data_IF_788676172402
#
_entry.id   IF_788676172402
#
_cell.length_a   1.000
_cell.length_b   1.000
_cell.length_c   1.000
_cell.angle_alpha   90.00
_cell.angle_beta   90.00
_cell.angle_gamma   90.00
#
_symmetry.space_group_name_H-M   'P 1'
#
loop_
_entity.id
_entity.type
_entity.pdbx_description
1 polymer ?
#
# COMPACT_ATOMS: atom_id res chain seq x y z
N UNK A 1 -4.89 -33.45 53.77
CA UNK A 1 -5.66 -33.91 53.09
C UNK A 1 -5.24 -32.83 51.61
N UNK A 2 -4.82 -32.78 50.63
CA UNK A 2 -4.26 -32.20 49.40
C UNK A 2 -4.86 -32.35 48.52
N UNK A 3 -5.30 -31.13 47.86
CA UNK A 3 -5.95 -31.70 46.54
C UNK A 3 -5.45 -30.40 45.82
N UNK A 4 -4.74 -31.00 44.53
CA UNK A 4 -4.11 -30.60 43.70
C UNK A 4 -4.95 -29.79 42.55
N UNK A 5 -4.30 -28.82 41.43
CA UNK A 5 -4.79 -28.00 40.33
C UNK A 5 -3.76 -28.37 39.82
N UNK A 6 -3.88 -29.21 38.49
CA UNK A 6 -2.98 -29.38 37.56
C UNK A 6 -3.03 -28.16 36.68
N UNK A 7 -2.04 -27.37 36.76
CA UNK A 7 -1.54 -26.02 36.24
C UNK A 7 -0.43 -26.78 34.88
N UNK A 8 -1.27 -26.70 33.52
CA UNK A 8 -0.41 -26.75 32.16
C UNK A 8 0.43 -25.65 31.61
N UNK A 9 1.28 -26.09 31.66
CA UNK A 9 2.86 -25.27 31.27
C UNK A 9 2.83 -25.39 29.94
N UNK A 10 3.01 -24.54 28.75
CA UNK A 10 3.55 -24.72 27.75
C UNK A 10 4.69 -23.77 27.64
N UNK A 11 5.68 -24.56 27.65
CA UNK A 11 6.95 -23.72 27.29
C UNK A 11 7.24 -22.94 25.98
N UNK A 12 7.75 -22.39 25.88
CA UNK A 12 7.96 -21.39 24.56
C UNK A 12 9.13 -22.05 24.65
N UNK A 13 10.12 -22.65 23.61
CA UNK A 13 11.30 -22.97 23.28
C UNK A 13 11.59 -21.50 21.96
N UNK A 14 12.86 -20.97 22.60
CA UNK A 14 13.11 -19.91 22.05
C UNK A 14 14.30 -20.55 20.58
N UNK A 15 13.90 -20.04 19.45
CA UNK A 15 14.71 -20.48 18.02
C UNK A 15 15.60 -19.30 18.01
N UNK A 16 16.62 -18.96 18.61
CA UNK A 16 18.02 -18.20 17.62
C UNK A 16 18.41 -18.87 17.02
N UNK A 17 18.43 -18.28 16.02
CA UNK A 17 19.20 -18.37 14.44
C UNK A 17 20.17 -17.58 14.70
N UNK A 18 21.28 -16.89 14.46
CA UNK A 18 21.86 -16.29 13.73
C UNK A 18 22.23 -15.70 12.40
N UNK A 19 22.03 -14.73 12.22
CA UNK A 19 22.72 -13.74 10.79
C UNK A 19 24.13 -14.15 10.58
N UNK A 20 24.26 -15.01 9.61
CA UNK A 20 25.80 -14.97 9.22
C UNK A 20 25.91 -14.05 8.15
N UNK A 21 26.39 -13.27 8.30
CA UNK A 21 26.73 -11.88 6.99
C UNK A 21 28.25 -12.55 6.59
N UNK A 22 28.27 -13.30 5.41
CA UNK A 22 29.42 -13.65 4.80
C UNK A 22 29.76 -12.38 4.08
N UNK A 23 30.49 -11.72 4.44
CA UNK A 23 31.21 -10.87 3.84
C UNK A 23 32.72 -11.89 3.02
N UNK A 24 32.53 -11.84 1.57
CA UNK A 24 33.62 -12.24 0.73
C UNK A 24 34.57 -11.26 0.02
N UNK A 25 35.51 -10.53 0.58
CA UNK A 25 36.22 -9.84 -0.18
C UNK A 25 37.46 -10.61 -0.82
N UNK A 26 37.28 -10.29 -1.81
CA UNK A 26 38.39 -11.46 -3.08
C UNK A 26 38.89 -10.05 -3.68
N UNK A 27 40.02 -8.91 -3.60
CA UNK A 27 40.97 -8.61 -4.58
C UNK A 27 41.46 -9.48 -5.71
N UNK A 28 41.43 -8.79 -6.61
CA UNK A 28 42.97 -9.56 -7.74
C UNK A 28 42.40 -8.65 -9.17
N UNK A 29 43.13 -7.44 -9.31
CA UNK A 29 43.94 -6.75 -10.88
C UNK A 29 43.24 -7.26 -12.17
N UNK A 30 42.70 -6.49 -13.19
CA UNK A 30 43.20 -5.89 -14.34
C UNK A 30 43.78 -7.04 -15.12
N UNK A 31 42.77 -7.00 -16.47
CA UNK A 31 43.29 -6.52 -17.70
C UNK A 31 42.55 -6.89 -18.52
N UNK A 32 41.80 -6.17 -19.61
CA UNK A 32 40.65 -6.53 -20.29
C UNK A 32 41.19 -7.39 -21.79
N UNK A 33 39.24 -7.73 -22.40
CA UNK A 33 39.44 -8.46 -23.80
C UNK A 33 37.97 -8.23 -24.53
N UNK A 34 37.95 -7.19 -25.52
CA UNK A 34 36.63 -7.08 -26.23
C UNK A 34 36.00 -8.54 -25.89
N UNK A 35 34.45 -8.37 -26.16
CA UNK A 35 33.78 -8.89 -27.01
C UNK A 35 32.38 -8.31 -26.85
N UNK A 36 32.27 -7.79 -27.92
CA UNK A 36 30.65 -7.62 -28.44
C UNK A 36 29.44 -8.40 -27.98
N UNK A 37 28.24 -7.84 -27.21
CA UNK A 37 26.98 -8.80 -27.51
C UNK A 37 25.82 -7.70 -26.92
N UNK A 38 24.59 -7.76 -27.30
CA UNK A 38 23.77 -6.53 -27.35
C UNK A 38 23.37 -6.64 -25.86
N UNK A 39 22.85 -5.66 -26.03
CA UNK A 39 21.46 -5.02 -25.02
C UNK A 39 20.48 -5.94 -24.93
N UNK A 40 20.15 -6.48 -23.63
CA UNK A 40 18.60 -6.74 -22.84
C UNK A 40 18.18 -5.65 -22.06
N UNK A 41 16.89 -5.00 -22.46
CA UNK A 41 15.98 -4.49 -21.85
C UNK A 41 15.71 -5.23 -20.29
N UNK A 42 15.42 -4.13 -19.35
CA UNK A 42 14.99 -5.45 -18.11
C UNK A 42 13.40 -4.74 -18.11
N UNK A 43 12.25 -5.88 -18.37
CA UNK A 43 11.38 -6.16 -17.71
C UNK A 43 11.73 -7.54 -16.99
N UNK A 44 11.88 -7.65 -15.92
CA UNK A 44 11.72 -9.11 -15.22
C UNK A 44 10.72 -9.27 -13.97
N UNK A 45 9.96 -10.00 -14.29
CA UNK A 45 9.01 -10.51 -13.06
C UNK A 45 9.12 -11.50 -12.77
N UNK A 46 9.10 -11.36 -10.96
CA UNK A 46 9.17 -12.48 -10.12
C UNK A 46 8.24 -13.38 -10.08
N UNK A 47 7.90 -14.43 -10.28
CA UNK A 47 6.67 -15.16 -9.55
C UNK A 47 7.33 -15.60 -8.07
N UNK A 48 6.38 -15.82 -7.26
CA UNK A 48 6.25 -16.57 -6.43
C UNK A 48 5.22 -17.24 -6.55
N UNK A 49 5.49 -18.90 -5.87
CA UNK A 49 4.43 -19.45 -6.04
C UNK A 49 5.14 -20.87 -4.59
N UNK A 50 4.19 -20.68 -3.42
CA UNK A 50 4.31 -21.61 -2.48
C UNK A 50 3.52 -22.70 -2.22
N UNK A 51 3.64 -23.80 -2.97
CA UNK A 51 3.04 -25.34 -2.69
C UNK A 51 3.90 -25.69 -1.70
N UNK A 52 3.45 -26.58 -0.57
CA UNK A 52 3.99 -26.83 0.19
C UNK A 52 4.30 -28.56 -0.46
N UNK A 53 5.41 -29.00 -1.26
CA UNK A 53 5.95 -30.37 -1.43
C UNK A 53 6.61 -30.58 -0.47
N UNK A 54 5.94 -32.25 -0.32
CA UNK A 54 6.40 -32.78 0.90
C UNK A 54 7.58 -33.67 0.00
N UNK A 55 8.75 -33.34 1.04
CA UNK A 55 10.41 -33.72 0.97
C UNK A 55 10.37 -35.36 1.17
N UNK A 56 10.61 -36.23 0.31
CA UNK A 56 11.18 -37.39 0.46
C UNK A 56 12.65 -37.02 0.39
N UNK A 57 13.94 -37.24 0.93
CA UNK A 57 15.55 -37.05 1.19
C UNK A 57 16.05 -37.83 0.30
N UNK A 58 16.78 -37.41 -1.06
CA UNK A 58 17.88 -37.82 -1.68
C UNK A 58 18.97 -36.56 -1.81
N UNK A 59 19.96 -36.23 -1.68
CA UNK A 59 21.06 -35.31 -2.58
C UNK A 59 20.81 -34.60 -3.73
N UNK A 60 21.37 -32.96 -3.12
CA UNK A 60 21.91 -31.85 -3.45
C UNK A 60 22.00 -31.75 -5.00
N UNK A 61 21.39 -30.93 -5.50
CA UNK A 61 22.09 -29.66 -6.42
C UNK A 61 21.48 -29.13 -6.96
N UNK A 62 21.38 -27.30 -6.44
CA UNK A 62 20.16 -26.53 -6.89
C UNK A 62 20.72 -25.30 -7.53
N UNK A 63 20.77 -25.83 -9.11
CA UNK A 63 21.22 -24.67 -9.58
C UNK A 63 19.57 -23.96 -10.04
N UNK A 64 19.97 -22.71 -10.35
CA UNK A 64 18.32 -21.65 -10.51
C UNK A 64 18.57 -21.94 -12.59
N UNK A 65 17.51 -22.60 -12.28
CA UNK A 65 17.19 -22.73 -14.00
C UNK A 65 16.33 -21.04 -14.00
N UNK A 66 16.82 -20.17 -14.95
CA UNK A 66 16.33 -18.77 -15.73
C UNK A 66 15.52 -19.33 -16.66
N UNK A 67 14.35 -19.23 -16.51
CA UNK A 67 13.24 -19.36 -17.73
C UNK A 67 13.13 -17.71 -18.11
N UNK A 68 13.38 -18.09 -19.63
CA UNK A 68 13.04 -16.85 -20.05
C UNK A 68 11.67 -17.22 -20.69
N UNK A 69 10.74 -17.00 -20.50
CA UNK A 69 8.94 -16.98 -20.25
C UNK A 69 8.81 -16.07 -21.72
N UNK A 70 8.54 -16.57 -22.81
CA UNK A 70 7.81 -15.74 -23.89
C UNK A 70 6.48 -16.12 -23.39
N UNK A 71 5.30 -15.28 -23.72
CA UNK A 71 3.85 -15.03 -23.30
C UNK A 71 3.22 -16.43 -24.11
N UNK A 72 3.12 -17.63 -23.61
CA UNK A 72 2.67 -18.67 -23.36
C UNK A 72 2.74 -19.54 -22.66
N UNK A 73 1.37 -20.09 -22.02
CA UNK A 73 1.25 -20.34 -20.62
C UNK A 73 1.65 -19.97 -19.55
N UNK A 74 0.47 -18.67 -18.99
CA UNK A 74 0.30 -18.47 -17.89
C UNK A 74 -0.38 -20.44 -17.71
N UNK A 75 -0.07 -20.11 -16.02
CA UNK A 75 -0.38 -21.63 -15.39
C UNK A 75 -1.82 -21.37 -14.81
N UNK A 76 -2.59 -22.15 -14.83
CA UNK A 76 -4.39 -22.29 -14.32
C UNK A 76 -4.64 -21.56 -13.69
N UNK A 77 -3.57 -21.48 -12.30
CA UNK A 77 -3.59 -21.17 -11.31
C UNK A 77 -4.10 -19.87 -10.60
N UNK A 78 -3.55 -18.62 -12.25
CA UNK A 78 -3.68 -17.29 -12.21
C UNK A 78 -4.89 -16.65 -12.71
N UNK A 79 -5.82 -17.57 -13.07
CA UNK A 79 -7.09 -16.92 -13.81
C UNK A 79 -8.86 -17.55 -13.06
N UNK A 80 -8.41 -17.50 -11.43
CA UNK A 80 -9.27 -17.57 -10.47
C UNK A 80 -10.06 -16.27 -11.03
N UNK A 81 -11.51 -16.50 -10.32
CA UNK A 81 -12.48 -15.03 -10.44
C UNK A 81 -11.97 -14.41 -9.32
N UNK A 82 -11.49 -14.77 -8.35
CA UNK A 82 -10.95 -13.97 -7.48
C UNK A 82 -9.48 -13.18 -7.48
N UNK A 83 -8.81 -13.37 -8.76
CA UNK A 83 -7.50 -12.65 -8.89
C UNK A 83 -7.37 -11.84 -8.60
N UNK A 84 -6.42 -11.00 -7.76
CA UNK A 84 -6.28 -9.66 -7.37
C UNK A 84 -4.75 -9.23 -8.12
N UNK A 85 -4.84 -8.59 -9.20
CA UNK A 85 -4.00 -7.42 -9.94
C UNK A 85 -3.33 -6.18 -8.97
N UNK A 86 -1.98 -6.00 -9.05
CA UNK A 86 -1.28 -5.21 -8.05
C UNK A 86 -0.61 -4.52 -8.87
N UNK A 87 -0.77 -2.76 -9.32
CA UNK A 87 0.03 -2.05 -9.75
C UNK A 87 1.24 -1.36 -8.74
N UNK A 88 2.25 -1.89 -8.54
CA UNK A 88 3.56 -1.72 -7.68
C UNK A 88 3.98 -0.90 -8.61
N UNK A 89 5.24 -0.75 -8.00
CA UNK A 89 6.46 -0.18 -8.53
C UNK A 89 6.96 1.01 -8.10
N UNK A 90 5.61 2.36 -8.35
CA UNK A 90 5.23 3.52 -8.20
C UNK A 90 6.28 3.98 -6.55
N UNK A 91 5.66 2.61 -5.49
CA UNK A 91 6.64 3.22 -4.30
C UNK A 91 7.04 1.73 -3.74
N UNK A 92 8.27 1.08 -3.82
CA UNK A 92 8.65 -0.37 -3.52
C UNK A 92 8.08 -0.37 -2.20
N UNK A 93 8.31 0.47 -1.17
CA UNK A 93 8.00 0.25 -0.35
C UNK A 93 6.40 0.08 0.31
N UNK A 94 5.26 0.78 -0.12
CA UNK A 94 4.16 0.71 -0.20
C UNK A 94 3.67 -0.35 -0.95
N UNK A 95 4.14 -0.66 -1.91
CA UNK A 95 3.83 -2.45 -2.62
C UNK A 95 4.38 -3.85 -1.77
N UNK A 96 5.05 -3.54 -0.73
CA UNK A 96 5.66 -4.53 0.31
C UNK A 96 4.80 -4.17 1.43
N UNK A 97 4.47 -3.59 2.06
CA UNK A 97 3.79 -2.93 2.60
C UNK A 97 2.36 -3.70 2.97
N UNK A 98 1.59 -3.67 1.32
CA UNK A 98 0.47 -3.82 0.91
C UNK A 98 0.44 -5.52 0.93
N UNK A 99 1.49 -6.23 0.38
CA UNK A 99 1.58 -7.61 -0.31
C UNK A 99 1.56 -8.10 1.67
N UNK A 100 2.28 -7.56 2.57
CA UNK A 100 2.42 -8.40 4.38
C UNK A 100 0.86 -8.16 4.23
N UNK A 101 0.42 -7.36 4.47
CA UNK A 101 -1.05 -6.75 4.89
C UNK A 101 -1.83 -7.32 4.31
N UNK A 102 -2.25 -7.80 2.96
CA UNK A 102 -2.91 -8.53 1.96
C UNK A 102 -2.76 -10.11 2.46
N UNK A 103 -1.60 -10.59 3.02
CA UNK A 103 -1.28 -12.12 3.15
C UNK A 103 -2.07 -12.11 4.82
N UNK A 104 -1.90 -11.00 5.64
CA UNK A 104 -1.82 -11.02 7.09
C UNK A 104 -3.54 -11.45 6.91
N UNK A 105 -3.98 -10.12 6.21
CA UNK A 105 -5.18 -10.56 6.43
C UNK A 105 -6.40 -11.50 5.61
N UNK A 106 -5.71 -12.27 4.77
CA UNK A 106 -6.37 -13.23 4.09
C UNK A 106 -6.35 -14.34 4.83
N UNK A 107 -4.72 -14.58 5.31
CA UNK A 107 -4.92 -15.95 6.49
C UNK A 107 -5.55 -15.98 7.39
N UNK A 108 -6.14 -14.92 8.11
CA UNK A 108 -7.21 -15.19 9.06
C UNK A 108 -8.72 -15.24 8.66
N UNK A 109 -8.94 -15.57 7.48
CA UNK A 109 -9.84 -16.35 6.72
C UNK A 109 -9.68 -17.72 6.51
N UNK A 110 -8.35 -18.23 6.34
CA UNK A 110 -8.27 -19.82 6.33
C UNK A 110 -7.72 -19.80 4.44
N UNK A 111 -8.23 -18.99 3.52
CA UNK A 111 -7.96 -18.72 2.23
C UNK A 111 -6.62 -17.95 1.78
N UNK A 112 -6.30 -18.29 1.01
CA UNK A 112 -5.17 -17.42 0.37
C UNK A 112 -5.59 -17.00 -1.09
N UNK A 113 -5.64 -15.64 -1.24
CA UNK A 113 -5.96 -14.61 -2.33
C UNK A 113 -4.86 -15.06 -3.69
N UNK A 114 -5.28 -15.17 -4.58
CA UNK A 114 -4.35 -15.18 -5.38
C UNK A 114 -3.77 -14.15 -6.10
N UNK A 115 -2.47 -13.55 -6.39
CA UNK A 115 -2.47 -11.75 -6.51
C UNK A 115 -1.31 -11.68 -7.94
N UNK A 116 -1.30 -11.07 -8.54
CA UNK A 116 -0.20 -10.72 -9.63
C UNK A 116 -0.08 -9.40 -9.55
N UNK A 117 1.59 -9.25 -9.39
CA UNK A 117 1.91 -7.90 -8.99
C UNK A 117 2.82 -7.37 -10.24
N UNK A 118 2.43 -6.08 -11.14
CA UNK A 118 3.44 -5.74 -12.12
C UNK A 118 4.26 -4.68 -11.19
N UNK A 119 5.58 -4.18 -11.42
CA UNK A 119 6.10 -3.61 -10.88
C UNK A 119 7.49 -2.93 -11.62
N UNK A 120 7.09 -2.07 -11.55
CA UNK A 120 8.26 -1.12 -12.49
C UNK A 120 8.65 -0.25 -11.77
N UNK A 121 10.43 -0.39 -11.19
CA UNK A 121 10.83 0.66 -10.84
C UNK A 121 11.24 1.86 -11.48
N UNK A 122 11.04 1.78 -12.41
CA UNK A 122 11.26 2.98 -13.38
C UNK A 122 10.52 4.08 -13.14
N UNK A 123 9.36 4.17 -12.86
CA UNK A 123 8.51 5.09 -12.49
C UNK A 123 9.08 6.06 -10.85
N UNK A 124 9.62 5.94 -10.39
CA UNK A 124 10.35 6.37 -9.14
C UNK A 124 10.61 7.62 -9.52
N UNK A 125 11.57 7.81 -11.04
CA UNK A 125 12.29 8.89 -11.08
C UNK A 125 11.25 9.57 -11.78
N UNK A 126 10.01 9.82 -12.02
CA UNK A 126 9.36 10.93 -12.73
C UNK A 126 7.98 11.50 -11.27
N UNK A 127 7.84 10.85 -10.71
CA UNK A 127 6.88 11.11 -9.42
C UNK A 127 7.67 11.69 -8.61
N UNK A 128 8.59 12.07 -8.32
CA UNK A 128 9.61 12.49 -7.23
C UNK A 128 10.41 13.35 -7.20
N UNK A 129 10.37 14.48 -8.12
CA UNK A 129 10.88 15.85 -8.86
C UNK A 129 10.67 16.69 -7.38
N UNK A 130 11.40 17.05 -6.57
CA UNK A 130 11.38 17.81 -5.30
C UNK A 130 10.68 19.25 -5.48
N UNK A 131 10.70 19.57 -7.01
CA UNK A 131 9.93 21.35 -7.14
C UNK A 131 8.47 21.16 -7.45
N UNK A 132 7.53 20.23 -6.67
CA UNK A 132 6.32 21.12 -6.57
C UNK A 132 6.26 21.98 -4.92
N UNK A 133 6.49 23.04 -5.64
CA UNK A 133 6.39 24.44 -4.63
C UNK A 133 4.77 24.84 -5.03
N UNK A 134 4.06 23.95 -4.54
CA UNK A 134 2.42 24.23 -4.74
C UNK A 134 2.75 25.92 -3.70
N UNK A 135 3.05 27.07 -3.86
CA UNK A 135 2.29 28.09 -3.28
C UNK A 135 1.16 27.70 -2.49
N UNK A 136 0.93 27.69 -0.81
CA UNK A 136 0.43 27.72 -0.32
C UNK A 136 -0.70 29.14 -0.63
N UNK A 137 -0.82 30.22 -0.74
CA UNK A 137 -0.87 31.19 -0.64
C UNK A 137 -2.20 32.08 -1.62
N UNK A 138 -3.10 30.40 -1.75
CA UNK A 138 -4.46 31.19 -2.84
C UNK A 138 -5.26 30.46 -2.43
N UNK A 139 -5.89 29.24 -1.86
CA UNK A 139 -6.86 28.75 -1.40
C UNK A 139 -7.48 28.82 0.04
N UNK A 140 -7.05 30.12 0.90
CA UNK A 140 -8.41 30.24 1.48
C UNK A 140 -8.93 31.99 1.28
N UNK A 141 -9.69 31.76 0.31
CA UNK A 141 -10.56 33.11 -0.09
C UNK A 141 -11.49 32.28 -1.07
N UNK A 142 -12.90 32.71 -0.97
CA UNK A 142 -13.90 32.98 -1.61
C UNK A 142 -14.32 32.02 -2.64
N UNK A 143 -15.72 31.25 -2.35
CA UNK A 143 -16.74 31.44 -3.01
C UNK A 143 -16.91 30.18 -4.27
N UNK A 144 -17.74 29.40 -3.97
CA UNK A 144 -18.21 28.72 -5.54
C UNK A 144 -18.32 29.10 -6.75
N UNK A 145 -17.15 28.26 -7.83
CA UNK A 145 -16.69 27.70 -9.06
C UNK A 145 -15.74 26.86 -9.11
N UNK A 146 -16.01 25.69 -9.41
CA UNK A 146 -15.36 24.98 -10.09
C UNK A 146 -14.73 25.13 -11.20
N UNK A 147 -13.19 25.41 -11.71
CA UNK A 147 -12.11 26.00 -12.44
C UNK A 147 -11.10 25.05 -12.22
N UNK A 148 -10.74 23.73 -12.69
CA UNK A 148 -9.59 23.14 -12.28
C UNK A 148 -8.54 23.99 -12.93
N UNK A 149 -8.02 24.57 -12.09
CA UNK A 149 -6.88 25.18 -12.47
C UNK A 149 -5.55 24.19 -12.40
N UNK A 150 -4.81 23.47 -13.50
CA UNK A 150 -3.91 22.95 -13.24
C UNK A 150 -2.69 23.37 -13.19
N UNK A 151 -1.64 22.82 -11.67
CA UNK A 151 -0.84 23.00 -11.71
C UNK A 151 0.32 22.58 -13.07
N UNK A 152 1.29 23.31 -13.37
CA UNK A 152 2.14 23.02 -14.53
C UNK A 152 3.58 22.28 -13.54
N UNK A 153 3.32 21.32 -13.91
CA UNK A 153 4.61 19.94 -14.37
C UNK A 153 4.46 20.03 -15.82
N UNK A 154 5.83 19.79 -15.90
CA UNK A 154 6.01 19.30 -17.65
C UNK A 154 4.97 18.90 -18.33
N UNK A 155 3.92 18.73 -19.37
CA UNK A 155 2.94 18.13 -19.02
C UNK A 155 3.04 16.45 -20.13
N UNK A 156 4.95 16.70 -20.40
CA UNK A 156 4.96 15.26 -20.95
C UNK A 156 5.76 14.27 -19.78
N UNK A 157 5.79 14.83 -18.71
CA UNK A 157 6.32 14.06 -17.58
C UNK A 157 4.82 12.96 -16.83
N UNK A 158 4.04 14.16 -16.98
CA UNK A 158 2.65 13.36 -16.51
C UNK A 158 1.88 12.15 -17.45
N UNK A 159 2.16 12.63 -18.31
CA UNK A 159 1.48 12.00 -19.47
C UNK A 159 2.39 10.25 -19.91
N UNK A 160 3.34 10.30 -19.39
CA UNK A 160 4.23 8.86 -18.97
C UNK A 160 3.74 8.39 -17.88
N UNK A 161 4.03 9.25 -16.87
CA UNK A 161 3.49 8.51 -15.62
C UNK A 161 2.06 7.67 -15.96
N UNK A 162 1.22 8.26 -16.66
CA UNK A 162 -0.22 7.68 -16.50
C UNK A 162 -0.44 6.96 -17.62
N UNK A 163 0.46 6.84 -18.81
CA UNK A 163 0.90 5.58 -19.56
C UNK A 163 1.28 4.35 -19.53
N UNK A 164 2.40 4.52 -18.37
CA UNK A 164 3.39 3.45 -18.46
C UNK A 164 1.88 2.58 -16.95
N UNK A 165 1.48 3.12 -16.07
CA UNK A 165 0.46 2.86 -15.08
C UNK A 165 -0.88 2.29 -15.99
N UNK A 166 -1.38 3.06 -16.99
CA UNK A 166 -2.49 2.01 -18.27
C UNK A 166 -1.99 0.99 -18.40
N UNK A 167 -0.51 0.89 -18.96
CA UNK A 167 0.22 -0.64 -19.10
C UNK A 167 0.49 -1.42 -18.42
N UNK A 168 0.67 -1.44 -17.39
CA UNK A 168 0.95 -2.33 -15.85
C UNK A 168 -0.35 -2.93 -15.87
N UNK A 169 -1.57 -1.74 -16.07
CA UNK A 169 -3.28 -2.33 -15.56
C UNK A 169 -3.40 -2.88 -16.31
N UNK A 170 -3.21 -2.65 -18.06
CA UNK A 170 -3.53 -3.69 -18.89
C UNK A 170 -2.95 -5.33 -18.88
N UNK A 171 -1.76 -5.10 -18.41
CA UNK A 171 -1.07 -6.45 -18.37
C UNK A 171 -1.72 -6.80 -17.14
N UNK A 172 -1.90 -6.38 -16.18
CA UNK A 172 -2.56 -7.57 -14.82
C UNK A 172 -4.38 -8.13 -15.41
N UNK A 173 -4.81 -7.42 -16.50
CA UNK A 173 -6.04 -7.81 -16.86
C UNK A 173 -5.89 -8.66 -17.76
N UNK A 174 -4.86 -8.91 -18.51
CA UNK A 174 -4.17 -9.73 -19.56
C UNK A 174 -4.37 -10.70 -19.10
N UNK A 175 -3.29 -10.57 -17.84
CA UNK A 175 -3.02 -11.16 -16.45
C UNK A 175 -3.73 -12.42 -16.05
N UNK A 176 -5.14 -12.29 -16.36
CA UNK A 176 -6.05 -13.02 -15.44
C UNK A 176 -6.35 -12.42 -14.37
N UNK A 177 -6.19 -11.02 -13.76
CA UNK A 177 -6.40 -10.45 -12.80
C UNK A 177 -7.86 -9.75 -12.81
N UNK A 178 -8.97 -9.67 -11.89
CA UNK A 178 -10.45 -10.09 -11.58
C UNK A 178 -10.59 -8.59 -10.68
N UNK A 179 -9.98 -8.27 -10.78
CA UNK A 179 -10.05 -6.51 -9.70
C UNK A 179 -8.49 -6.03 -9.52
N UNK A 180 -8.35 -4.97 -9.65
CA UNK A 180 -6.90 -4.29 -9.62
C UNK A 180 -6.92 -3.30 -8.21
N UNK A 181 -5.94 -3.03 -7.94
CA UNK A 181 -5.75 -2.10 -6.67
C UNK A 181 -4.10 -1.41 -7.13
N UNK A 182 -3.91 -0.31 -6.41
CA UNK A 182 -2.61 0.72 -6.79
C UNK A 182 -2.32 1.08 -5.12
N UNK A 183 -1.25 -0.02 -4.34
CA UNK A 183 -1.16 0.65 -3.44
C UNK A 183 -0.28 1.82 -3.15
N UNK A 184 -0.37 2.85 -3.48
CA UNK A 184 0.20 4.08 -3.40
C UNK A 184 -0.57 5.54 -2.78
N UNK A 185 -0.84 5.77 -1.80
CA UNK A 185 -0.98 7.20 -1.51
C UNK A 185 -1.59 8.49 -2.64
N UNK A 186 -0.24 8.78 -3.03
CA UNK A 186 -0.57 9.80 -4.15
C UNK A 186 -0.56 9.13 -5.65
N UNK A 187 -0.37 8.38 -6.11
CA UNK A 187 -0.95 7.86 -7.40
C UNK A 187 -2.54 7.86 -7.76
N UNK A 188 -3.21 7.75 -6.73
CA UNK A 188 -4.44 7.88 -6.85
C UNK A 188 -5.04 9.27 -7.46
N UNK A 189 -4.13 10.20 -7.51
CA UNK A 189 -4.11 11.57 -8.39
C UNK A 189 -4.32 10.84 -10.45
N UNK A 190 -3.70 9.95 -10.34
CA UNK A 190 -4.34 9.98 -11.60
C UNK A 190 -5.15 8.32 -11.85
N UNK A 191 -5.73 8.79 -10.96
CA UNK A 191 -6.93 7.36 -10.68
C UNK A 191 -7.73 7.50 -11.67
N UNK A 192 -8.27 8.06 -12.22
CA UNK A 192 -9.69 8.68 -12.84
C UNK A 192 -8.78 8.41 -14.64
N UNK A 193 -7.81 8.89 -14.74
CA UNK A 193 -6.82 8.35 -16.20
C UNK A 193 -6.62 7.31 -16.32
N UNK A 194 -5.94 6.62 -15.05
CA UNK A 194 -5.71 4.93 -15.22
C UNK A 194 -6.75 4.02 -15.76
N UNK A 195 -7.80 4.25 -14.92
CA UNK A 195 -9.29 3.71 -14.99
C UNK A 195 -9.93 3.55 -16.28
N UNK A 196 -9.56 4.97 -17.00
CA UNK A 196 -10.41 4.71 -18.21
C UNK A 196 -10.07 3.26 -19.07
N UNK A 197 -11.45 3.14 -19.50
CA UNK A 197 -11.44 2.02 -20.00
C UNK A 197 -11.35 0.63 -19.53
N UNK A 198 -10.88 0.63 -18.07
CA UNK A 198 -11.19 -0.66 -17.19
C UNK A 198 -12.55 -0.99 -16.78
N UNK A 199 -12.61 -2.26 -17.28
CA UNK A 199 -14.15 -3.50 -16.83
C UNK A 199 -13.85 -3.63 -15.48
N UNK A 200 -12.76 -4.08 -14.47
CA UNK A 200 -12.62 -4.51 -13.63
C UNK A 200 -12.82 -3.78 -12.17
N UNK A 201 -13.70 -4.05 -11.26
CA UNK A 201 -13.08 -3.17 -10.08
C UNK A 201 -11.83 -2.55 -9.97
N UNK A 202 -11.44 -1.37 -9.75
CA UNK A 202 -10.27 -1.07 -9.60
C UNK A 202 -10.72 -0.41 -8.12
N UNK A 203 -10.01 -0.75 -7.05
CA UNK A 203 -10.01 -0.12 -5.75
C UNK A 203 -9.82 1.22 -5.35
N UNK A 204 -10.32 1.84 -5.02
CA UNK A 204 -9.36 3.29 -4.80
C UNK A 204 -9.27 3.60 -3.08
N UNK A 205 -7.91 3.52 -2.93
CA UNK A 205 -7.48 3.63 -1.65
C UNK A 205 -7.96 4.49 -0.69
N UNK A 206 -8.28 5.72 -0.43
CA UNK A 206 -8.97 6.65 -0.28
C UNK A 206 -10.85 6.02 0.07
N UNK A 207 -11.14 5.72 -1.21
CA UNK A 207 -12.59 5.19 -1.14
C UNK A 207 -12.98 4.12 0.09
N UNK A 208 -11.62 2.81 -0.21
CA UNK A 208 -11.29 1.94 0.82
C UNK A 208 -11.80 2.77 2.02
N UNK A 209 -11.04 3.45 2.42
CA UNK A 209 -11.13 4.14 4.06
C UNK A 209 -12.20 4.76 4.32
N UNK A 210 -13.13 5.74 3.20
CA UNK A 210 -14.30 6.33 3.25
C UNK A 210 -15.44 5.53 4.02
N UNK A 211 -15.29 4.29 3.11
CA UNK A 211 -16.31 2.95 3.35
C UNK A 211 -16.54 2.83 4.74
N UNK A 212 -14.96 2.49 5.18
CA UNK A 212 -14.84 1.41 6.65
C UNK A 212 -15.25 2.63 7.38
N UNK A 213 -14.88 3.66 7.12
CA UNK A 213 -15.10 4.80 8.31
C UNK A 213 -16.66 4.74 8.48
N UNK A 214 -17.53 4.94 7.40
CA UNK A 214 -19.01 4.88 7.43
C UNK A 214 -19.28 3.69 8.17
N UNK A 215 -18.91 2.62 7.64
CA UNK A 215 -19.32 1.28 8.19
C UNK A 215 -19.11 1.51 9.54
N UNK A 216 -18.03 2.17 10.13
CA UNK A 216 -18.42 2.22 11.29
C UNK A 216 -18.91 3.51 12.33
N UNK A 217 -19.74 3.79 11.79
CA UNK A 217 -21.19 4.60 11.99
C UNK A 217 -21.05 5.49 13.43
N UNK A 218 -19.69 6.22 13.73
CA UNK A 218 -19.33 7.30 14.28
C UNK A 218 -20.26 8.46 14.62
N UNK A 219 -20.66 8.91 16.00
CA UNK A 219 -21.22 9.85 16.13
C UNK A 219 -20.68 11.32 16.20
N UNK A 220 -21.08 12.08 16.15
CA UNK A 220 -20.10 13.94 15.70
C UNK A 220 -20.30 13.94 17.74
N UNK A 221 -18.81 14.52 17.45
CA UNK A 221 -17.97 14.68 18.87
C UNK A 221 -18.75 16.24 19.41
N UNK A 222 -18.72 17.00 18.94
CA UNK A 222 -19.51 18.46 19.16
C UNK A 222 -21.09 18.19 18.37
N UNK A 223 -21.62 19.27 19.70
CA UNK A 223 -23.09 19.48 18.71
C UNK A 223 -23.09 20.42 17.68
N UNK A 224 -24.08 20.22 16.50
CA UNK A 224 -24.52 20.66 15.70
C UNK A 224 -23.30 20.59 14.49
N UNK A 225 -21.89 19.49 15.06
CA UNK A 225 -21.19 19.44 13.50
C UNK A 225 -21.35 18.20 13.18
N UNK A 226 -20.60 17.64 12.06
CA UNK A 226 -20.74 16.36 11.57
C UNK A 226 -19.32 15.21 12.16
N UNK A 227 -19.44 14.18 11.62
CA UNK A 227 -18.47 13.34 12.09
C UNK A 227 -17.14 13.86 11.53
N UNK A 228 -15.84 14.32 12.37
CA UNK A 228 -14.82 14.70 11.77
C UNK A 228 -13.62 13.73 11.78
N UNK A 229 -12.81 13.43 10.59
CA UNK A 229 -11.78 12.84 10.33
C UNK A 229 -10.67 13.23 10.34
N UNK A 230 -9.51 13.05 10.90
CA UNK A 230 -8.30 13.77 10.68
C UNK A 230 -7.62 13.03 9.67
N UNK A 231 -6.84 13.16 9.44
CA UNK A 231 -5.78 13.12 8.30
C UNK A 231 -3.86 13.67 7.85
N UNK A 232 -3.51 12.79 8.56
CA UNK A 232 -2.06 12.63 8.64
C UNK A 232 -1.34 12.16 6.97
N UNK A 233 -1.02 13.37 6.03
CA UNK A 233 0.09 12.47 4.87
C UNK A 233 0.88 13.56 4.80
N UNK A 234 1.92 13.27 3.48
CA UNK A 234 2.82 14.32 2.85
C UNK A 234 2.05 15.32 2.41
N UNK A 235 2.79 16.23 2.14
CA UNK A 235 2.38 17.55 1.71
C UNK A 235 1.51 17.28 0.08
N UNK A 236 2.69 16.65 -0.59
CA UNK A 236 1.75 16.21 -2.05
C UNK A 236 0.68 15.19 -1.60
N UNK A 237 0.43 14.91 -0.79
CA UNK A 237 -1.25 14.01 -0.68
C UNK A 237 -2.21 14.84 -0.17
N UNK A 238 -1.89 15.64 0.81
CA UNK A 238 -2.92 16.35 1.30
C UNK A 238 -3.69 17.85 0.38
N UNK A 239 -2.44 18.44 -0.66
CA UNK A 239 -2.47 19.52 -1.50
C UNK A 239 -3.48 18.50 -2.50
N UNK A 240 -2.99 17.33 -3.02
CA UNK A 240 -4.01 17.09 -4.19
C UNK A 240 -5.54 16.39 -3.97
N UNK A 241 -5.71 16.43 -2.58
CA UNK A 241 -7.06 16.53 -1.99
C UNK A 241 -7.70 15.24 -2.36
N UNK A 242 -6.66 13.78 -2.17
CA UNK A 242 -7.03 12.54 -2.25
C UNK A 242 -8.15 12.08 -1.37
N UNK A 243 -7.82 12.40 -0.37
CA UNK A 243 -8.30 11.54 0.82
C UNK A 243 -9.66 12.65 1.55
N UNK A 244 -9.55 14.00 1.23
CA UNK A 244 -10.66 14.58 1.80
C UNK A 244 -11.55 14.82 0.42
N UNK A 245 -11.56 14.10 -0.70
CA UNK A 245 -13.11 14.21 -1.42
C UNK A 245 -13.34 12.90 -0.86
N UNK A 246 -12.57 11.66 -1.34
CA UNK A 246 -13.54 10.44 -0.67
C UNK A 246 -14.43 10.59 0.59
N UNK A 247 -13.87 11.50 1.62
CA UNK A 247 -14.10 11.32 2.71
C UNK A 247 -15.60 12.22 2.91
N UNK A 248 -15.37 13.13 2.30
CA UNK A 248 -16.04 14.60 2.44
C UNK A 248 -17.48 13.95 1.18
N UNK A 249 -17.17 12.83 0.45
CA UNK A 249 -18.21 12.43 -0.27
C UNK A 249 -18.82 11.06 0.58
N UNK A 250 -18.89 10.96 1.68
CA UNK A 250 -19.27 10.16 2.31
C UNK A 250 -20.08 11.03 3.88
N UNK A 251 -20.02 12.47 3.51
CA UNK A 251 -20.53 13.19 4.58
C UNK A 251 -19.60 13.30 5.64
N UNK A 252 -18.28 12.87 5.52
CA UNK A 252 -17.28 13.49 6.62
C UNK A 252 -16.71 14.94 6.45
N UNK A 253 -16.45 15.30 7.55
CA UNK A 253 -15.98 16.61 7.71
C UNK A 253 -14.28 16.18 8.29
N UNK A 254 -13.22 17.22 6.83
CA UNK A 254 -12.17 16.31 7.06
C UNK A 254 -11.14 18.00 7.91
N UNK A 255 -10.52 17.26 8.91
CA UNK A 255 -9.35 17.90 10.10
C UNK A 255 -7.98 17.38 9.30
N UNK A 256 -7.16 18.42 8.63
CA UNK A 256 -5.40 18.39 8.56
C UNK A 256 -4.87 19.24 9.48
N UNK A 257 -3.99 18.61 9.85
CA UNK A 257 -2.40 19.18 10.34
C UNK A 257 -2.72 20.92 9.64
N UNK A 258 -2.40 21.96 10.83
CA UNK A 258 -2.01 23.09 10.41
C UNK A 258 -0.33 23.45 10.28
N UNK A 259 0.16 24.59 9.41
CA UNK A 259 1.09 24.70 8.94
C UNK A 259 2.17 24.42 9.87
N UNK A 260 2.08 25.27 10.83
CA UNK A 260 2.75 24.88 12.30
C UNK A 260 3.10 23.32 12.38
N UNK A 261 2.20 22.58 12.52
CA UNK A 261 1.79 21.40 13.03
C UNK A 261 2.40 20.52 11.71
N UNK A 262 2.24 20.32 10.39
CA UNK A 262 3.21 20.04 9.17
C UNK A 262 4.71 20.12 9.54
N UNK A 263 5.24 21.62 9.96
CA UNK A 263 6.60 21.99 9.52
C UNK A 263 7.22 21.30 10.96
N UNK A 264 6.93 21.27 11.77
CA UNK A 264 7.28 21.40 13.26
C UNK A 264 7.18 19.95 14.04
N UNK A 265 6.36 19.53 13.34
CA UNK A 265 5.66 17.92 13.83
C UNK A 265 5.92 17.36 12.72
N UNK A 266 5.26 17.05 12.25
CA UNK A 266 4.97 15.53 10.66
C UNK A 266 5.79 15.19 10.08
N UNK A 267 6.66 16.39 9.14
CA UNK A 267 8.20 16.49 8.49
C UNK A 267 8.72 16.10 9.30
N UNK A 268 8.98 16.65 10.51
CA UNK A 268 10.29 16.21 11.41
C UNK A 268 9.87 14.37 11.86
N UNK A 269 8.57 14.18 12.10
CA UNK A 269 8.24 12.73 12.45
C UNK A 269 8.89 11.54 11.13
N UNK A 270 9.06 12.12 10.73
CA UNK A 270 9.35 11.74 8.68
C UNK A 270 11.13 11.61 8.67
N UNK A 271 11.24 12.85 9.12
CA UNK A 271 12.42 12.48 9.12
C UNK A 271 13.50 12.09 9.63
N UNK A 272 12.96 11.81 11.10
CA UNK A 272 13.71 11.23 12.12
C UNK A 272 13.85 10.02 11.78
N UNK A 273 12.99 9.04 11.00
CA UNK A 273 12.67 7.82 10.50
C UNK A 273 13.51 7.44 9.20
N UNK A 274 13.95 8.71 8.78
CA UNK A 274 14.91 8.53 7.83
C UNK A 274 16.31 8.29 8.25
N UNK A 275 16.51 8.87 9.61
CA UNK A 275 18.07 8.77 10.60
C UNK A 275 17.62 7.75 11.20
N UNK A 276 16.74 6.76 11.20
CA UNK A 276 16.86 6.01 12.19
C UNK A 276 16.62 5.79 13.57
N UNK A 277 15.79 7.21 13.98
CA UNK A 277 15.34 7.64 15.21
C UNK A 277 13.90 7.47 15.16
N UNK A 278 13.26 6.54 15.99
CA UNK A 278 12.18 6.03 16.21
C UNK A 278 11.42 6.12 17.08
N UNK A 279 12.71 6.46 18.31
CA UNK A 279 11.81 7.02 19.38
C UNK A 279 11.31 8.43 18.99
N UNK A 280 11.91 9.20 18.66
CA UNK A 280 11.61 10.82 18.38
C UNK A 280 10.79 10.96 17.34
N UNK A 281 10.38 10.16 15.73
CA UNK A 281 10.01 10.05 15.43
C UNK A 281 7.84 9.85 15.98
N UNK A 282 8.21 8.35 16.84
CA UNK A 282 6.99 8.13 17.22
C UNK A 282 6.46 9.03 18.82
N UNK A 283 7.52 9.94 19.37
CA UNK A 283 7.39 10.92 19.75
C UNK A 283 5.66 12.24 19.07
N UNK A 284 6.72 12.36 17.99
CA UNK A 284 6.29 13.38 17.52
C UNK A 284 5.01 12.81 16.73
N UNK A 285 5.15 11.93 16.10
CA UNK A 285 3.64 11.73 15.78
C UNK A 285 2.29 11.23 16.34
N UNK A 286 2.65 10.79 18.22
CA UNK A 286 2.05 11.01 18.90
C UNK A 286 1.28 12.44 19.11
N UNK A 287 1.79 13.06 19.28
CA UNK A 287 1.98 14.89 19.13
C UNK A 287 0.83 14.94 18.04
N UNK A 288 1.31 14.82 16.76
CA UNK A 288 0.37 15.47 15.17
C UNK A 288 -1.09 14.45 15.76
N UNK A 289 -1.10 13.11 16.02
CA UNK A 289 -2.07 12.62 16.27
C UNK A 289 -3.71 13.42 17.20
N UNK A 290 -2.85 13.71 18.57
CA UNK A 290 -3.22 14.28 19.24
C UNK A 290 -4.04 16.03 19.34
N UNK A 291 -2.66 16.33 18.80
CA UNK A 291 -3.65 17.49 17.60
C UNK A 291 -4.76 17.31 17.09
N UNK A 292 -4.61 16.65 16.23
CA UNK A 292 -6.27 16.00 15.50
C UNK A 292 -7.49 15.72 16.58
N UNK A 293 -6.75 14.83 17.29
CA UNK A 293 -8.29 14.99 18.62
C UNK A 293 -8.62 15.55 18.90
N UNK A 294 -7.70 16.55 19.73
CA UNK A 294 -8.16 17.68 20.42
C UNK A 294 -9.16 18.93 19.31
N UNK A 295 -8.79 18.84 18.20
CA UNK A 295 -9.87 19.26 16.89
C UNK A 295 -10.89 18.35 16.58
N UNK A 296 -11.70 17.66 17.67
CA UNK A 296 -13.13 16.78 17.75
C UNK A 296 -12.95 16.04 16.77
N UNK A 297 -11.65 15.56 15.85
CA UNK A 297 -11.54 14.08 14.95
C UNK A 297 -12.01 12.76 15.70
N UNK A 298 -12.90 12.48 14.81
CA UNK A 298 -13.33 10.98 15.77
C UNK A 298 -12.42 9.78 15.77
N UNK A 299 -11.30 9.78 14.81
CA UNK A 299 -10.26 8.74 14.22
C UNK A 299 -9.51 9.92 13.44
N UNK A 300 -7.98 9.66 13.57
CA UNK A 300 -7.28 9.87 12.50
C UNK A 300 -6.38 9.13 11.94
N UNK A 301 -6.72 9.19 10.06
CA UNK A 301 -5.81 8.30 9.00
C UNK A 301 -4.59 8.82 8.89
N UNK A 302 -3.38 7.54 8.86
CA UNK A 302 -2.49 7.57 8.30
C UNK A 302 -1.93 7.26 7.16
N UNK A 303 -1.92 9.06 6.52
CA UNK A 303 -1.68 8.54 4.73
C UNK A 303 -0.31 8.61 4.25
N UNK A 304 0.51 7.93 5.44
CA UNK A 304 2.33 7.88 4.64
C UNK A 304 2.72 6.58 5.21
N UNK A 305 3.12 5.94 4.53
CA UNK A 305 3.65 4.90 4.54
C UNK A 305 5.00 4.61 5.56
N UNK A 306 5.78 5.77 5.63
CA UNK A 306 6.11 6.07 6.95
C UNK A 306 6.12 5.73 8.05
N UNK A 307 4.64 6.67 8.66
CA UNK A 307 4.28 6.77 9.89
C UNK A 307 3.22 5.67 10.47
N UNK A 308 2.65 4.86 9.40
CA UNK A 308 2.46 3.43 9.68
C UNK A 308 2.83 2.28 10.42
N UNK A 309 2.37 2.10 11.09
CA UNK A 309 3.01 0.83 12.16
C UNK A 309 4.02 1.50 12.96
N UNK A 310 4.30 2.84 12.70
CA UNK A 310 5.03 3.59 14.16
C UNK A 310 4.89 2.97 15.73
N UNK A 311 3.44 3.21 15.91
CA UNK A 311 2.95 3.19 17.37
C UNK A 311 3.05 1.60 17.92
N UNK A 312 3.34 1.51 19.00
CA UNK A 312 3.37 0.11 19.35
C UNK A 312 1.86 -0.29 19.42
N UNK A 313 1.43 -1.83 19.30
CA UNK A 313 0.37 -2.02 19.31
C UNK A 313 -0.49 -2.17 20.59
N UNK A 314 -0.31 -1.84 21.78
CA UNK A 314 -0.66 -1.29 23.28
C UNK A 314 -0.85 -0.21 23.64
N UNK A 315 0.13 0.78 22.15
CA UNK A 315 -0.50 2.23 22.59
C UNK A 315 -2.08 2.97 22.15
N UNK A 316 -2.58 3.66 23.19
CA UNK A 316 -4.02 3.82 22.65
C UNK A 316 -4.28 4.77 21.90
N UNK A 317 -3.64 4.89 20.98
CA UNK A 317 -3.63 6.10 20.10
C UNK A 317 -3.52 5.16 18.77
N UNK A 318 -3.05 3.73 18.82
CA UNK A 318 -3.34 3.44 17.47
C UNK A 318 -4.35 2.63 17.61
N UNK A 319 -5.36 2.48 18.81
CA UNK A 319 -6.81 2.76 18.92
C UNK A 319 -7.68 3.32 17.75
N UNK A 320 -6.74 4.78 17.61
CA UNK A 320 -7.35 6.03 16.98
C UNK A 320 -7.03 6.18 15.70
N UNK A 321 -6.27 5.43 15.02
CA UNK A 321 -5.63 5.40 13.64
C UNK A 321 -6.29 4.58 12.61
N UNK A 322 -6.17 5.22 11.61
CA UNK A 322 -7.23 4.24 10.03
C UNK A 322 -5.72 4.04 9.64
N UNK A 323 -5.45 2.41 9.59
CA UNK A 323 -4.17 2.52 8.17
C UNK A 323 -5.24 2.30 7.21
N UNK A 324 -4.79 2.88 5.99
CA UNK A 324 -5.40 2.76 4.40
C UNK A 324 -4.61 1.71 3.57
N UNK A 325 -3.49 0.95 4.14
CA UNK A 325 -3.00 -0.27 3.66
C UNK A 325 -3.82 -1.07 3.95
N UNK A 326 -4.52 -1.22 5.20
CA UNK A 326 -5.02 -2.20 6.13
C UNK A 326 -6.85 -2.14 5.55
N UNK A 327 -7.05 -1.08 5.49
CA UNK A 327 -8.18 -0.69 4.87
C UNK A 327 -8.29 -1.28 3.41
N UNK A 328 -7.88 -1.03 2.81
CA UNK A 328 -7.17 -1.58 1.14
C UNK A 328 -7.03 -3.00 1.13
N UNK A 329 -6.62 -3.81 2.15
CA UNK A 329 -6.11 -4.81 1.90
C UNK A 329 -7.53 -5.83 2.76
N UNK A 330 -8.14 -5.31 3.56
CA UNK A 330 -9.44 -5.90 3.65
C UNK A 330 -10.60 -5.68 2.85
N UNK A 331 -10.68 -4.59 1.96
CA UNK A 331 -11.49 -4.08 1.03
C UNK A 331 -11.16 -5.27 -0.18
N UNK A 332 -9.74 -5.58 -0.75
CA UNK A 332 -10.01 -6.72 -1.64
C UNK A 332 -10.01 -8.33 -0.83
N UNK A 333 -9.73 -8.20 0.33
CA UNK A 333 -10.16 -9.55 1.15
C UNK A 333 -11.85 -9.80 0.58
N UNK A 334 -12.27 -8.63 0.93
CA UNK A 334 -14.33 -8.60 1.33
C UNK A 334 -14.05 -8.68 -0.44
N UNK A 335 -13.81 -8.35 -1.24
CA UNK A 335 -13.84 -8.40 -2.68
C UNK A 335 -14.08 -9.85 -3.28
N UNK A 336 -12.80 -10.47 -3.20
CA UNK A 336 -12.29 -11.55 -3.05
C UNK A 336 -13.41 -13.12 -2.70
N UNK A 337 -13.82 -12.75 -1.54
CA UNK A 337 -14.77 -13.37 -0.95
C UNK A 337 -16.30 -13.47 -1.83
N UNK A 338 -16.39 -12.46 -2.06
CA UNK A 338 -18.09 -12.11 -2.87
C UNK A 338 -17.21 -12.77 -4.38
N UNK A 339 -16.47 -12.70 -4.75
CA UNK A 339 -16.02 -13.19 -6.49
C UNK A 339 -16.08 -14.62 -6.15
N UNK A 340 -15.80 -15.38 -5.00
CA UNK A 340 -15.80 -16.67 -5.51
C UNK A 340 -17.45 -17.29 -4.91
N UNK A 341 -18.35 -16.94 -3.95
CA UNK A 341 -19.53 -17.18 -3.15
C UNK A 341 -20.49 -17.02 -5.19
N UNK A 342 -20.11 -16.17 -5.85
CA UNK A 342 -20.66 -15.65 -7.07
C UNK A 342 -20.97 -17.09 -8.06
N UNK A 343 -19.10 -17.72 -8.19
CA UNK A 343 -18.40 -18.59 -8.99
C UNK A 343 -19.25 -20.01 -8.58
N UNK A 344 -19.44 -20.06 -7.31
CA UNK A 344 -19.72 -21.34 -6.61
C UNK A 344 -21.23 -21.62 -6.80
N UNK A 345 -22.25 -21.17 -6.88
CA UNK A 345 -23.45 -21.04 -7.00
C UNK A 345 -24.09 -21.22 -8.63
N UNK A 346 -22.84 -20.47 -9.61
CA UNK A 346 -23.33 -20.80 -11.06
C UNK A 346 -22.92 -22.29 -11.06
N UNK A 347 -21.90 -22.60 -10.42
CA UNK A 347 -21.65 -24.13 -10.77
C UNK A 347 -22.71 -25.26 -10.29
N UNK A 348 -23.68 -24.75 -9.47
CA UNK A 348 -24.48 -25.62 -8.89
C UNK A 348 -26.22 -25.68 -9.42
N UNK A 349 -25.91 -24.62 -10.48
CA UNK A 349 -27.35 -24.34 -11.08
C UNK A 349 -27.45 -24.81 -12.15
N UNK A 350 -25.69 -25.47 -12.91
CA UNK A 350 -26.36 -26.57 -14.18
C UNK A 350 -25.58 -27.45 -14.45
#
# INVERSE_FOLDING_TARGET
SDVGVRGRTVSFSSLNCPLRVLNDVNKHKNKPSTWSSPIPSPASSIQISSHPVKADETKNSSETQIVHGYLSSWSPAVNQENTVGIIGGVSVLSTLIFLEKLIWWSSRDGESIPFIVCSDPMLRQETYKPSMKVSATSCYSSSYSCDSKKCNLSEVDQTQVVHNLRRQRMFLEEGGARCIVMPCHLSHVWYGEISQGCKLPFLHIAGCVARELKEARFKPLEAGCGVKIGVIATDGVLVAGVYQEKLQNEGFEVVLPDEATMEHIVKPAVKSLSQKDKVDAQNLLRVAIQVLLVRAANTVTLASDELQGLLPYDDPLTKKCVDPMDSLARSVVRWAKSAKVHSDKNCDDT
#
